data_IF_514953197451
#
_entry.id   IF_514953197451
#
_cell.length_a   1.000
_cell.length_b   1.000
_cell.length_c   1.000
_cell.angle_alpha   90.00
_cell.angle_beta   90.00
_cell.angle_gamma   90.00
#
_symmetry.space_group_name_H-M   'P 1'
#
loop_
_entity.id
_entity.type
_entity.pdbx_description
1 polymer ?
#
# COMPACT_ATOMS: atom_id res chain seq x y z
N UNK A 1 22.34 -0.71 -17.62
CA UNK A 1 22.13 -2.14 -17.24
C UNK A 1 23.11 -2.84 -16.41
N UNK A 2 24.93 -2.42 -16.51
CA UNK A 2 25.48 -3.15 -15.53
C UNK A 2 24.82 -2.86 -14.00
N UNK A 3 24.84 -1.60 -13.83
CA UNK A 3 24.51 -0.91 -12.72
C UNK A 3 23.26 -0.97 -11.82
N UNK A 4 22.10 -1.48 -12.87
CA UNK A 4 20.75 -2.29 -12.51
C UNK A 4 20.96 -3.81 -12.01
N UNK A 5 22.19 -4.40 -12.36
CA UNK A 5 22.64 -6.04 -12.06
C UNK A 5 23.15 -5.80 -10.48
N UNK A 6 23.67 -4.64 -10.45
CA UNK A 6 24.65 -4.74 -9.10
C UNK A 6 23.96 -4.14 -8.10
N UNK A 7 22.80 -3.02 -8.50
CA UNK A 7 22.03 -2.31 -7.20
C UNK A 7 20.84 -4.00 -7.39
N UNK A 8 20.64 -4.52 -8.06
CA UNK A 8 19.52 -5.58 -7.75
C UNK A 8 20.31 -6.85 -6.89
N UNK A 9 21.82 -6.83 -6.86
CA UNK A 9 22.63 -7.81 -6.00
C UNK A 9 22.62 -7.17 -4.91
N UNK A 10 22.90 -5.70 -4.64
CA UNK A 10 22.80 -5.26 -3.38
C UNK A 10 21.69 -5.58 -2.49
N UNK A 11 20.16 -5.21 -3.43
CA UNK A 11 18.98 -5.47 -2.80
C UNK A 11 19.33 -6.93 -2.26
N UNK A 12 19.48 -7.94 -2.93
CA UNK A 12 19.34 -9.03 -2.35
C UNK A 12 20.33 -9.32 -0.82
N UNK A 13 21.80 -8.77 -1.50
CA UNK A 13 22.50 -9.16 -0.08
C UNK A 13 21.64 -8.54 1.31
N UNK A 14 21.02 -7.18 1.34
CA UNK A 14 20.63 -6.51 2.47
C UNK A 14 19.62 -7.32 2.60
N UNK A 15 18.39 -8.29 1.52
CA UNK A 15 17.44 -8.78 1.92
C UNK A 15 18.04 -10.43 2.70
N UNK A 16 19.43 -11.04 2.70
CA UNK A 16 19.76 -11.77 3.21
C UNK A 16 20.43 -11.58 4.85
N UNK A 17 20.65 -10.13 5.12
CA UNK A 17 21.49 -9.57 6.04
C UNK A 17 19.90 -9.28 7.07
N UNK A 18 19.22 -8.51 6.73
CA UNK A 18 17.83 -8.03 7.83
C UNK A 18 16.69 -8.49 7.27
N UNK A 19 16.61 -9.45 6.34
CA UNK A 19 15.16 -10.65 6.61
C UNK A 19 15.07 -11.59 7.55
N UNK A 20 13.73 -11.54 8.31
CA UNK A 20 13.61 -13.32 8.85
C UNK A 20 13.08 -14.13 7.88
N UNK A 21 13.96 -15.09 7.70
CA UNK A 21 13.48 -16.11 6.68
C UNK A 21 14.16 -17.91 6.88
N UNK A 22 13.73 -18.38 6.32
CA UNK A 22 13.55 -19.79 6.58
C UNK A 22 15.02 -20.57 6.01
N UNK A 23 15.91 -21.28 6.99
CA UNK A 23 17.13 -21.37 6.03
C UNK A 23 16.90 -23.31 6.00
N UNK A 24 16.37 -23.84 6.46
CA UNK A 24 16.32 -25.44 5.71
C UNK A 24 14.57 -25.50 5.90
N UNK A 25 14.84 -26.13 4.65
CA UNK A 25 13.77 -26.25 3.68
C UNK A 25 14.12 -28.45 3.84
N UNK A 26 14.84 -28.77 4.45
CA UNK A 26 14.46 -30.41 4.19
C UNK A 26 13.52 -31.02 4.93
N UNK A 27 13.39 -32.27 4.04
CA UNK A 27 12.30 -33.38 3.70
C UNK A 27 12.09 -33.49 5.49
N UNK A 28 13.29 -33.80 6.59
CA UNK A 28 13.14 -34.59 7.20
C UNK A 28 13.99 -33.50 8.19
N UNK A 29 13.99 -34.07 9.82
CA UNK A 29 14.80 -33.30 11.23
C UNK A 29 16.07 -33.89 11.10
N UNK A 30 15.84 -35.09 10.78
CA UNK A 30 16.84 -36.22 11.36
C UNK A 30 18.43 -35.84 9.91
N UNK A 31 19.59 -36.08 10.78
CA UNK A 31 20.69 -35.83 10.22
C UNK A 31 20.85 -36.95 9.23
N UNK A 32 20.51 -36.90 8.26
CA UNK A 32 21.00 -37.50 6.97
C UNK A 32 22.61 -37.81 6.43
N UNK A 33 23.29 -36.60 6.99
CA UNK A 33 24.70 -36.67 6.08
C UNK A 33 25.49 -37.22 7.43
N UNK A 34 24.73 -38.02 8.76
CA UNK A 34 25.54 -38.54 9.75
C UNK A 34 25.67 -40.31 9.08
N UNK A 35 26.74 -41.46 9.88
CA UNK A 35 27.12 -42.52 9.26
C UNK A 35 26.05 -43.37 9.08
N UNK A 36 25.49 -44.19 8.07
CA UNK A 36 24.85 -45.27 7.89
C UNK A 36 24.69 -46.19 9.02
N UNK A 37 25.76 -46.47 10.16
CA UNK A 37 25.69 -47.40 11.13
C UNK A 37 24.47 -46.95 12.19
N UNK A 38 24.26 -45.42 11.73
CA UNK A 38 23.77 -44.53 13.13
C UNK A 38 22.29 -44.69 12.36
N UNK A 39 21.99 -44.22 11.60
CA UNK A 39 20.88 -43.90 10.53
C UNK A 39 20.69 -43.99 8.89
N UNK A 40 19.67 -44.89 8.85
CA UNK A 40 19.47 -45.31 6.82
C UNK A 40 18.23 -44.23 6.89
N UNK A 41 18.80 -43.26 5.73
CA UNK A 41 17.87 -42.21 5.19
C UNK A 41 17.11 -42.01 4.71
N UNK A 42 16.60 -43.86 3.77
CA UNK A 42 15.58 -44.48 3.19
C UNK A 42 14.13 -44.68 4.56
N UNK A 43 14.21 -44.51 5.33
CA UNK A 43 13.72 -44.95 6.14
C UNK A 43 12.93 -43.38 6.62
N UNK A 44 13.02 -42.35 5.72
CA UNK A 44 12.08 -41.64 6.34
C UNK A 44 11.25 -40.76 5.06
N UNK A 45 11.75 -41.76 3.90
CA UNK A 45 11.11 -41.31 2.50
C UNK A 45 9.43 -41.33 2.80
N UNK A 46 9.16 -40.12 2.26
CA UNK A 46 7.39 -40.07 2.12
C UNK A 46 7.30 -39.53 3.90
N UNK A 47 7.60 -39.29 4.59
CA UNK A 47 7.32 -39.45 5.97
C UNK A 47 6.78 -37.45 6.14
N UNK A 48 5.68 -37.68 6.75
CA UNK A 48 5.11 -36.59 7.04
C UNK A 48 5.97 -35.54 8.53
N UNK A 49 6.14 -34.66 9.06
CA UNK A 49 6.41 -33.99 9.95
C UNK A 49 5.20 -33.17 10.68
N UNK A 50 4.73 -33.99 12.13
CA UNK A 50 3.87 -33.41 12.78
C UNK A 50 4.56 -32.09 13.15
N UNK A 51 3.66 -31.12 13.40
CA UNK A 51 4.04 -29.75 13.53
C UNK A 51 4.88 -29.17 14.80
N UNK A 52 4.72 -30.23 16.13
CA UNK A 52 5.22 -30.09 17.16
C UNK A 52 7.08 -30.81 17.07
N UNK A 53 7.20 -31.28 16.04
CA UNK A 53 8.46 -31.60 15.14
C UNK A 53 9.00 -31.27 14.56
N UNK A 54 8.10 -30.11 14.05
CA UNK A 54 8.90 -29.02 12.69
C UNK A 54 10.52 -28.91 12.96
N UNK A 55 10.69 -28.35 13.71
CA UNK A 55 12.03 -27.72 14.29
C UNK A 55 12.51 -26.78 13.09
N UNK A 56 11.76 -25.71 12.93
CA UNK A 56 12.21 -24.93 11.72
C UNK A 56 12.95 -24.10 12.12
N UNK A 57 14.41 -23.65 11.48
CA UNK A 57 15.46 -22.96 11.25
C UNK A 57 15.08 -21.60 10.74
N UNK A 58 15.37 -20.79 11.15
CA UNK A 58 15.25 -19.29 10.94
C UNK A 58 17.02 -18.61 10.63
N UNK A 59 17.04 -17.83 9.45
CA UNK A 59 17.73 -16.90 9.70
C UNK A 59 16.96 -16.01 10.59
N UNK A 60 17.81 -15.26 11.65
CA UNK A 60 17.58 -14.10 12.86
C UNK A 60 18.67 -13.13 12.27
N UNK A 61 18.57 -11.47 11.64
CA UNK A 61 19.61 -10.78 12.20
C UNK A 61 20.31 -11.08 13.00
N UNK A 62 21.84 -11.37 12.94
CA UNK A 62 22.42 -10.61 14.34
C UNK A 62 23.03 -9.08 14.29
N UNK A 63 24.07 -8.80 15.22
CA UNK A 63 23.97 -7.17 15.36
C UNK A 63 25.09 -7.04 14.71
N UNK A 64 26.14 -7.63 14.21
CA UNK A 64 26.59 -7.87 13.07
C UNK A 64 26.32 -7.68 11.77
N UNK A 65 25.60 -8.06 11.43
CA UNK A 65 24.93 -8.34 9.99
C UNK A 65 24.02 -6.41 10.00
N UNK A 66 23.33 -6.83 10.83
CA UNK A 66 22.98 -5.35 11.72
C UNK A 66 23.62 -4.01 11.14
N UNK A 67 24.54 -4.10 11.53
CA UNK A 67 25.60 -3.05 11.90
C UNK A 67 26.24 -3.24 10.59
N UNK A 68 26.69 -4.32 9.52
CA UNK A 68 27.00 -4.02 8.20
C UNK A 68 26.38 -3.23 7.20
N UNK A 69 24.91 -3.95 7.63
CA UNK A 69 24.13 -3.74 6.54
C UNK A 69 23.52 -1.65 6.79
N UNK A 70 23.35 -1.16 8.00
CA UNK A 70 23.76 0.06 8.29
C UNK A 70 24.89 0.69 7.61
N UNK A 71 26.19 0.43 8.11
CA UNK A 71 27.31 0.98 7.36
C UNK A 71 27.59 1.12 5.83
N UNK A 72 26.54 -0.35 5.25
CA UNK A 72 26.54 -0.26 3.43
C UNK A 72 25.62 0.74 3.13
N UNK A 73 24.41 1.28 4.02
CA UNK A 73 23.31 2.48 3.77
C UNK A 73 24.20 3.56 3.94
N UNK A 74 25.01 3.59 5.18
CA UNK A 74 25.60 4.77 5.14
C UNK A 74 26.28 5.61 4.37
N UNK A 75 27.13 4.35 3.64
CA UNK A 75 28.30 4.10 2.16
C UNK A 75 27.42 4.81 1.21
N UNK A 76 26.53 4.25 0.74
CA UNK A 76 26.16 4.04 -0.74
C UNK A 76 24.24 5.17 -0.59
N UNK A 77 23.86 5.09 0.07
CA UNK A 77 22.40 6.02 0.12
C UNK A 77 22.99 7.31 0.34
N UNK A 78 23.66 7.98 1.47
CA UNK A 78 23.80 9.07 2.01
C UNK A 78 25.02 9.59 1.00
N UNK A 79 25.89 9.00 0.25
CA UNK A 79 26.65 9.55 -0.80
C UNK A 79 26.17 10.14 -2.38
N UNK A 80 25.07 8.53 -2.60
CA UNK A 80 24.26 9.36 -4.05
C UNK A 80 22.84 10.44 -3.61
N UNK A 81 22.92 10.94 -2.65
CA UNK A 81 21.55 11.55 -1.97
C UNK A 81 22.28 13.10 -1.90
N UNK A 82 23.53 13.05 -1.50
CA UNK A 82 24.33 14.01 -1.52
C UNK A 82 24.90 14.87 -2.68
N UNK A 83 25.44 13.61 -3.77
CA UNK A 83 25.50 13.98 -5.15
C UNK A 83 24.21 14.55 -5.86
N UNK A 84 23.18 14.03 -5.49
CA UNK A 84 21.68 14.15 -6.12
C UNK A 84 21.39 15.85 -5.49
N UNK A 85 21.31 16.10 -4.13
CA UNK A 85 21.24 17.21 -3.87
C UNK A 85 22.06 18.78 -4.35
N UNK A 86 23.43 18.22 -4.38
CA UNK A 86 24.20 18.69 -5.03
C UNK A 86 24.51 19.77 -6.30
N UNK A 87 24.41 18.40 -6.68
CA UNK A 87 25.04 18.22 -8.48
C UNK A 87 23.95 17.75 -9.22
N UNK A 88 22.28 17.67 -8.79
CA UNK A 88 20.97 17.27 -9.95
C UNK A 88 21.24 17.76 -11.30
N UNK A 89 21.45 19.29 -11.18
CA UNK A 89 20.91 20.23 -12.56
C UNK A 89 22.15 19.86 -13.24
N UNK A 90 23.18 19.64 -12.92
CA UNK A 90 24.77 19.28 -13.74
C UNK A 90 25.24 18.02 -14.30
N UNK A 91 24.08 16.60 -14.24
CA UNK A 91 24.59 15.77 -14.01
C UNK A 91 23.23 15.31 -15.73
N UNK A 92 24.24 14.05 -15.80
CA UNK A 92 23.56 13.73 -17.29
C UNK A 92 22.30 12.77 -16.32
N UNK A 93 21.34 12.61 -17.49
CA UNK A 93 20.15 11.93 -17.29
C UNK A 93 20.19 10.31 -16.53
N UNK A 94 21.48 10.03 -17.51
CA UNK A 94 21.99 8.48 -17.35
C UNK A 94 22.81 8.58 -15.73
N UNK A 95 23.40 9.32 -15.32
CA UNK A 95 23.98 9.42 -14.17
C UNK A 95 23.09 9.58 -13.26
N UNK A 96 22.10 10.79 -12.85
CA UNK A 96 20.84 10.52 -12.20
C UNK A 96 20.62 9.22 -11.85
N UNK A 97 20.03 8.67 -13.56
CA UNK A 97 18.65 7.30 -13.33
C UNK A 97 19.85 6.49 -12.59
N UNK A 98 21.47 5.99 -12.53
CA UNK A 98 22.06 5.18 -11.74
C UNK A 98 22.09 5.67 -10.52
N UNK A 99 22.10 6.54 -10.00
CA UNK A 99 21.92 7.13 -8.71
C UNK A 99 20.74 6.97 -7.87
N UNK A 100 19.84 7.20 -8.40
CA UNK A 100 18.02 6.73 -8.16
C UNK A 100 17.81 5.18 -8.46
N UNK A 101 18.62 4.79 -8.82
CA UNK A 101 18.48 3.14 -9.53
C UNK A 101 19.23 2.29 -7.86
N UNK A 102 20.27 2.96 -7.55
CA UNK A 102 21.04 2.51 -6.71
C UNK A 102 20.21 2.69 -5.09
N UNK A 103 19.56 4.13 -5.02
CA UNK A 103 19.25 4.27 -3.77
C UNK A 103 17.68 3.61 -3.50
N UNK A 104 17.04 3.29 -4.81
CA UNK A 104 15.88 2.59 -5.12
C UNK A 104 15.65 0.75 -4.02
N UNK A 105 17.15 0.24 -4.89
CA UNK A 105 17.20 -0.91 -4.60
C UNK A 105 17.72 -1.27 -3.63
N UNK A 106 18.53 -0.43 -3.27
CA UNK A 106 19.11 -0.62 -1.41
C UNK A 106 17.98 0.15 -0.17
N UNK A 107 17.30 0.34 -0.52
CA UNK A 107 16.07 0.78 0.27
C UNK A 107 15.22 0.19 0.05
N UNK A 108 14.58 -0.68 -1.20
CA UNK A 108 13.74 -2.11 -0.98
C UNK A 108 14.51 -3.21 -0.19
N UNK A 109 16.01 -3.45 0.05
CA UNK A 109 16.85 -4.25 0.68
C UNK A 109 16.76 -4.00 2.54
N UNK A 110 16.27 -2.68 2.72
CA UNK A 110 16.67 -2.34 4.18
C UNK A 110 15.59 -1.84 4.60
N UNK A 111 14.83 -0.99 4.27
CA UNK A 111 13.76 -0.41 4.91
C UNK A 111 12.70 -1.35 6.00
N UNK A 112 12.84 -2.35 5.69
CA UNK A 112 12.15 -3.46 6.32
C UNK A 112 12.98 -3.70 8.05
N UNK A 113 14.03 -2.83 8.13
CA UNK A 113 14.64 -2.66 9.28
C UNK A 113 14.39 -0.84 10.08
N UNK A 114 13.89 -0.09 9.16
CA UNK A 114 13.75 1.14 9.09
C UNK A 114 12.73 1.81 9.95
N UNK A 115 12.28 2.32 10.96
CA UNK A 115 11.10 2.42 11.93
C UNK A 115 10.35 3.29 11.20
N UNK A 116 9.08 3.45 11.65
CA UNK A 116 7.90 4.49 11.10
C UNK A 116 8.49 5.94 11.28
N UNK A 117 8.53 6.84 11.23
CA UNK A 117 8.55 8.44 11.48
C UNK A 117 7.45 8.33 12.41
N UNK A 118 7.98 9.04 14.08
CA UNK A 118 7.11 9.53 14.35
C UNK A 118 6.19 10.58 14.35
N UNK A 119 5.04 10.69 13.72
CA UNK A 119 4.08 11.80 13.50
C UNK A 119 2.85 11.50 13.66
N UNK A 120 1.73 12.66 13.79
CA UNK A 120 1.13 12.45 15.01
C UNK A 120 -0.19 11.89 13.79
N UNK A 121 -0.64 11.19 14.27
CA UNK A 121 -2.11 10.39 13.27
C UNK A 121 -3.51 11.17 12.95
N UNK A 122 -3.47 11.25 11.71
CA UNK A 122 -4.92 12.00 11.35
C UNK A 122 -5.63 11.63 12.01
N UNK A 123 -6.98 12.46 12.76
CA UNK A 123 -7.72 12.02 13.64
C UNK A 123 -8.87 12.32 12.65
N UNK A 124 -9.19 13.10 11.76
CA UNK A 124 -9.65 14.24 11.31
C UNK A 124 -10.59 12.84 9.32
N UNK A 125 -9.92 11.76 9.78
CA UNK A 125 -10.97 10.74 8.55
C UNK A 125 -12.00 10.30 9.06
N UNK A 126 -13.21 11.08 8.41
CA UNK A 126 -14.94 10.57 8.80
C UNK A 126 -14.98 8.96 9.60
N UNK A 127 -15.05 8.75 10.78
CA UNK A 127 -16.28 8.34 12.02
C UNK A 127 -15.35 6.87 11.79
N UNK A 128 -14.85 6.25 12.31
CA UNK A 128 -15.12 5.16 13.01
C UNK A 128 -14.79 5.61 14.50
N UNK A 129 -16.56 4.87 15.07
CA UNK A 129 -16.25 5.40 16.97
C UNK A 129 -15.52 4.80 17.65
N UNK A 130 -15.27 3.35 16.65
CA UNK A 130 -13.90 2.47 17.14
C UNK A 130 -12.85 2.80 16.53
N UNK A 131 -11.43 3.13 17.40
CA UNK A 131 -9.98 3.28 16.61
C UNK A 131 -9.67 2.21 16.24
N UNK A 132 -9.78 1.88 14.62
CA UNK A 132 -9.36 0.53 14.38
C UNK A 132 -7.58 0.20 14.08
N UNK A 133 -7.25 -0.17 15.67
CA UNK A 133 -5.97 0.14 15.56
C UNK A 133 -5.68 -1.51 15.78
N UNK A 134 -4.94 -1.97 14.42
CA UNK A 134 -4.44 -3.29 14.38
C UNK A 134 -3.23 -3.06 14.82
N UNK A 135 -2.78 -3.43 16.26
CA UNK A 135 -1.66 -4.12 16.78
C UNK A 135 -1.50 -5.11 16.27
N UNK A 136 -1.02 -5.70 15.48
CA UNK A 136 -0.11 -6.32 14.78
C UNK A 136 1.19 -5.83 14.21
N UNK A 137 1.75 -4.93 15.59
CA UNK A 137 3.26 -5.23 15.70
C UNK A 137 4.26 -6.09 15.27
N UNK A 138 4.55 -6.86 14.05
CA UNK A 138 4.97 -7.75 13.79
C UNK A 138 6.38 -7.06 13.25
N UNK A 139 6.66 -5.68 13.46
CA UNK A 139 8.40 -5.72 13.97
C UNK A 139 8.77 -6.73 15.01
N UNK A 140 9.67 -7.90 14.80
CA UNK A 140 9.97 -8.25 15.63
C UNK A 140 10.95 -7.15 16.74
N UNK A 141 10.87 -7.93 17.58
CA UNK A 141 11.82 -7.09 18.82
C UNK A 141 13.30 -6.58 18.35
N UNK A 142 14.00 -7.31 17.22
CA UNK A 142 14.93 -7.12 16.70
C UNK A 142 14.70 -5.32 15.90
N UNK A 143 14.01 -5.38 14.87
CA UNK A 143 13.53 -3.99 14.64
C UNK A 143 13.31 -2.73 15.26
N UNK A 144 13.74 -3.01 17.15
CA UNK A 144 13.08 -1.98 17.51
C UNK A 144 14.23 -1.38 18.10
N UNK A 145 15.09 -1.97 18.32
CA UNK A 145 16.27 -1.20 18.02
C UNK A 145 16.83 -0.52 17.00
N UNK A 146 16.81 0.65 16.85
CA UNK A 146 16.96 1.73 16.25
C UNK A 146 18.32 1.53 15.30
N UNK A 147 18.23 0.94 13.84
CA UNK A 147 19.82 0.92 13.02
C UNK A 147 20.38 2.25 13.85
N UNK A 148 21.55 2.85 13.92
CA UNK A 148 22.38 3.69 15.02
C UNK A 148 22.64 4.47 13.59
N UNK A 149 21.61 5.03 12.50
CA UNK A 149 21.42 6.04 11.68
C UNK A 149 21.79 7.77 12.70
N UNK A 150 22.29 8.69 12.32
CA UNK A 150 22.05 9.76 12.80
C UNK A 150 20.29 10.49 12.67
N UNK A 151 19.92 10.29 11.81
CA UNK A 151 18.56 10.49 12.02
C UNK A 151 17.74 9.33 11.30
N UNK A 152 16.38 9.21 11.23
CA UNK A 152 15.77 8.18 10.48
C UNK A 152 15.50 8.51 8.89
N UNK A 153 16.25 7.38 7.82
CA UNK A 153 16.25 7.17 6.72
C UNK A 153 15.01 7.64 5.83
N UNK A 154 13.77 7.32 6.58
CA UNK A 154 13.09 7.13 5.79
C UNK A 154 12.59 8.54 5.59
N UNK A 155 12.60 9.41 6.60
CA UNK A 155 12.33 11.03 6.43
C UNK A 155 13.41 12.02 5.28
N UNK A 156 14.70 11.28 5.88
CA UNK A 156 15.56 12.34 4.99
C UNK A 156 15.36 11.46 3.81
N UNK A 157 15.04 10.48 2.96
CA UNK A 157 14.59 9.91 1.65
C UNK A 157 13.32 10.73 1.34
N UNK A 158 12.34 10.96 2.18
CA UNK A 158 10.84 11.64 1.89
C UNK A 158 11.28 13.02 1.79
N UNK A 159 12.11 14.19 2.43
CA UNK A 159 12.85 14.97 1.69
C UNK A 159 14.00 15.12 0.61
N UNK A 160 14.81 14.70 0.91
CA UNK A 160 15.38 15.15 -0.49
C UNK A 160 15.27 14.91 -1.66
N UNK A 161 14.36 13.29 -1.83
CA UNK A 161 13.66 13.11 -3.50
C UNK A 161 12.35 13.46 -3.34
N UNK A 162 11.72 14.16 -2.27
CA UNK A 162 10.78 15.37 -2.38
C UNK A 162 11.01 16.67 -2.99
N UNK A 163 12.25 17.23 -2.85
CA UNK A 163 12.94 18.37 -3.25
C UNK A 163 13.24 18.15 -4.94
N UNK A 164 14.08 17.21 -4.80
CA UNK A 164 14.95 16.54 -6.30
C UNK A 164 13.62 16.25 -7.15
N UNK A 165 11.92 15.39 -6.96
CA UNK A 165 10.96 15.51 -7.31
C UNK A 165 11.00 17.20 -8.26
N UNK A 166 10.44 17.84 -7.32
CA UNK A 166 10.22 19.42 -7.60
C UNK A 166 11.07 19.87 -9.19
N UNK A 167 12.53 19.62 -8.77
CA UNK A 167 13.24 20.33 -9.65
C UNK A 167 13.51 19.10 -11.25
N UNK A 168 13.41 18.09 -10.67
CA UNK A 168 13.28 17.09 -12.17
C UNK A 168 11.69 17.87 -12.68
N UNK A 169 10.96 17.49 -12.13
CA UNK A 169 9.56 18.12 -13.07
C UNK A 169 9.18 19.29 -13.74
N UNK A 170 10.04 20.43 -13.13
CA UNK A 170 10.33 21.47 -13.51
C UNK A 170 11.40 21.78 -14.64
N UNK A 171 12.69 21.30 -14.30
CA UNK A 171 13.69 21.67 -15.28
C UNK A 171 14.00 20.55 -15.87
N UNK A 172 13.76 19.03 -15.90
CA UNK A 172 14.21 17.98 -16.86
C UNK A 172 12.60 16.82 -16.95
N UNK A 173 11.61 17.48 -17.17
CA UNK A 173 10.36 16.65 -17.10
C UNK A 173 10.53 16.02 -18.37
N UNK A 174 11.69 15.99 -19.31
CA UNK A 174 11.82 14.61 -20.90
C UNK A 174 12.33 13.34 -19.64
N UNK A 175 12.98 13.91 -18.45
CA UNK A 175 13.57 12.71 -17.97
C UNK A 175 12.62 11.44 -17.08
N UNK A 176 11.95 11.30 -18.14
CA UNK A 176 10.84 9.99 -17.47
C UNK A 176 11.05 9.08 -16.46
N UNK A 177 12.47 8.68 -16.66
CA UNK A 177 13.00 7.85 -16.13
C UNK A 177 13.13 7.67 -14.35
N UNK A 178 14.27 8.85 -14.48
CA UNK A 178 14.56 9.50 -13.11
C UNK A 178 13.25 10.09 -12.66
N UNK A 179 12.14 10.38 -13.26
CA UNK A 179 10.97 11.22 -12.26
C UNK A 179 10.00 9.58 -11.54
N UNK A 180 10.17 8.38 -12.85
CA UNK A 180 9.48 7.60 -12.40
C UNK A 180 10.27 6.68 -11.17
N UNK A 181 11.76 6.60 -11.28
CA UNK A 181 12.35 6.33 -9.92
C UNK A 181 11.79 6.92 -9.05
N UNK A 182 12.32 8.40 -8.89
CA UNK A 182 12.19 8.86 -7.77
C UNK A 182 10.56 8.25 -7.13
N UNK A 183 9.34 9.08 -7.64
CA UNK A 183 8.81 8.95 -7.36
C UNK A 183 8.27 7.19 -6.82
N UNK A 184 8.77 6.05 -7.22
CA UNK A 184 8.88 5.09 -6.18
C UNK A 184 9.53 5.23 -5.19
N UNK A 185 10.56 5.65 -5.26
CA UNK A 185 11.01 6.01 -3.90
C UNK A 185 10.44 6.66 -3.05
N UNK A 186 9.76 8.22 -3.08
CA UNK A 186 9.34 8.76 -1.73
C UNK A 186 8.04 7.93 -1.63
N UNK A 187 7.02 7.20 -3.08
CA UNK A 187 6.17 6.41 -2.19
C UNK A 187 6.75 5.92 -1.19
N UNK A 188 7.86 4.91 -1.38
CA UNK A 188 8.01 3.55 -0.58
C UNK A 188 8.76 4.01 0.45
N UNK A 189 9.18 5.22 0.47
CA UNK A 189 10.22 5.92 2.16
C UNK A 189 8.88 6.07 3.12
N UNK A 190 7.53 6.07 2.56
CA UNK A 190 6.33 6.18 3.54
C UNK A 190 5.83 5.17 3.83
N UNK A 191 5.17 4.26 2.55
CA UNK A 191 4.65 3.35 2.35
C UNK A 191 5.46 1.46 2.00
N UNK A 192 6.73 1.35 2.68
CA UNK A 192 7.64 0.47 2.04
C UNK A 192 7.87 -0.49 3.51
N UNK A 193 7.19 -1.46 4.24
CA UNK A 193 7.66 -1.87 5.18
C UNK A 193 8.57 -3.55 4.96
N UNK A 194 8.94 -3.59 3.72
CA UNK A 194 9.84 -5.12 3.09
C UNK A 194 8.69 -6.02 2.44
N UNK A 195 7.91 -5.52 2.08
CA UNK A 195 6.91 -6.83 1.22
C UNK A 195 5.86 -5.84 0.17
N UNK A 196 6.00 -5.61 -0.78
CA UNK A 196 4.96 -5.46 -1.85
C UNK A 196 3.72 -6.28 -2.31
N UNK A 197 2.50 -6.25 -2.16
CA UNK A 197 1.37 -6.86 -2.25
C UNK A 197 1.44 -7.81 -3.36
N UNK A 198 1.96 -7.41 -4.64
CA UNK A 198 2.26 -8.31 -5.61
C UNK A 198 3.43 -9.24 -5.57
N UNK A 199 4.02 -8.92 -4.99
CA UNK A 199 5.14 -10.09 -4.39
C UNK A 199 4.66 -11.21 -3.61
N UNK A 200 3.38 -10.94 -2.39
CA UNK A 200 2.86 -11.60 -1.61
C UNK A 200 1.99 -12.36 -2.56
N UNK A 201 1.15 -11.74 -3.86
CA UNK A 201 0.36 -12.85 -4.46
C UNK A 201 1.39 -13.74 -5.37
N UNK A 202 2.08 -13.47 -5.43
CA UNK A 202 3.31 -14.71 -6.04
C UNK A 202 3.65 -15.82 -5.33
N UNK A 203 4.04 -15.21 -3.68
CA UNK A 203 5.05 -16.21 -2.88
C UNK A 203 3.66 -17.12 -2.41
N UNK A 204 1.79 -16.66 -1.97
CA UNK A 204 0.93 -16.95 -2.24
C UNK A 204 0.54 -18.28 -2.77
N UNK A 205 0.63 -17.98 -4.38
CA UNK A 205 0.30 -18.43 -5.37
C UNK A 205 0.83 -19.94 -5.07
N UNK A 206 2.91 -19.64 -5.85
CA UNK A 206 3.46 -20.72 -5.49
C UNK A 206 3.47 -21.93 -4.12
N UNK A 207 3.30 -21.20 -3.04
CA UNK A 207 2.43 -21.73 -1.42
C UNK A 207 1.29 -22.67 -2.17
N UNK A 208 0.31 -21.97 -2.40
CA UNK A 208 -0.90 -22.92 -3.01
C UNK A 208 -0.78 -24.07 -3.94
N UNK A 209 -0.14 -23.98 -4.76
CA UNK A 209 0.00 -24.70 -6.38
C UNK A 209 1.05 -25.55 -5.74
N UNK A 210 1.81 -25.32 -4.78
CA UNK A 210 2.55 -26.49 -3.74
C UNK A 210 2.11 -27.46 -3.33
N UNK A 211 1.21 -26.85 -2.06
CA UNK A 211 0.07 -27.44 -1.13
C UNK A 211 -0.56 -28.17 -2.04
N UNK A 212 -0.96 -27.87 -2.82
CA UNK A 212 -1.93 -28.62 -4.21
C UNK A 212 -1.20 -30.22 -4.26
N UNK A 213 0.01 -29.73 -4.85
CA UNK A 213 0.78 -30.93 -5.72
C UNK A 213 0.94 -32.05 -4.70
N UNK A 214 1.39 -31.72 -3.72
CA UNK A 214 1.53 -32.79 -2.04
C UNK A 214 0.67 -32.67 -0.98
N UNK A 215 -0.62 -32.90 -1.95
CA UNK A 215 -1.64 -33.08 -1.49
C UNK A 215 -1.90 -34.32 -0.98
N UNK A 216 -2.09 -35.22 0.22
CA UNK A 216 -2.20 -36.48 0.38
C UNK A 216 -4.12 -36.57 0.74
N UNK A 217 -4.61 -36.66 -0.28
CA UNK A 217 -6.24 -37.27 -0.27
C UNK A 217 -6.51 -38.38 0.82
N UNK A 218 -5.76 -39.49 1.24
CA UNK A 218 -6.11 -40.01 1.55
C UNK A 218 -5.83 -40.29 3.30
N UNK A 219 -4.89 -39.85 3.45
CA UNK A 219 -4.25 -39.64 4.90
C UNK A 219 -4.78 -38.08 5.77
N UNK A 220 -6.01 -37.59 5.25
CA UNK A 220 -6.94 -36.61 5.90
C UNK A 220 -6.07 -35.32 5.88
N UNK A 221 -6.60 -34.13 6.27
CA UNK A 221 -6.26 -32.91 6.54
C UNK A 221 -4.89 -33.17 7.03
N UNK A 222 -3.90 -32.31 7.14
CA UNK A 222 -3.05 -31.61 7.63
C UNK A 222 -1.57 -32.94 7.67
N UNK A 223 -1.51 -33.61 7.08
CA UNK A 223 -0.03 -34.58 6.78
C UNK A 223 0.57 -34.15 5.09
N UNK A 224 1.38 -32.94 5.17
CA UNK A 224 2.25 -32.69 4.33
C UNK A 224 3.82 -32.80 4.91
N UNK A 225 4.69 -32.94 3.41
CA UNK A 225 6.01 -32.72 3.95
C UNK A 225 6.43 -31.78 4.29
N UNK A 226 7.43 -32.01 4.99
CA UNK A 226 8.10 -30.97 6.07
C UNK A 226 8.58 -29.37 5.37
N UNK A 227 9.08 -29.46 4.14
CA UNK A 227 9.27 -28.30 3.39
C UNK A 227 7.92 -27.26 2.87
N UNK A 228 6.81 -28.14 2.58
CA UNK A 228 5.56 -26.91 2.39
C UNK A 228 5.08 -26.79 3.70
N UNK A 229 4.87 -27.03 4.85
CA UNK A 229 4.93 -26.42 5.78
C UNK A 229 5.83 -25.43 6.54
N UNK A 230 7.21 -25.30 6.36
CA UNK A 230 8.37 -24.25 6.06
C UNK A 230 7.97 -23.34 5.37
N UNK A 231 7.23 -23.66 3.79
CA UNK A 231 7.09 -22.61 3.17
C UNK A 231 5.86 -21.98 3.41
N UNK A 232 4.82 -22.61 4.09
CA UNK A 232 3.11 -22.10 4.51
C UNK A 232 3.86 -21.06 5.79
N UNK A 233 5.12 -21.74 6.56
CA UNK A 233 5.50 -20.33 7.55
C UNK A 233 6.14 -19.03 6.85
N UNK A 234 6.91 -19.18 5.81
CA UNK A 234 7.85 -18.44 5.43
C UNK A 234 6.65 -17.28 4.87
N UNK A 235 5.68 -18.15 4.27
CA UNK A 235 4.24 -17.22 3.34
C UNK A 235 3.40 -16.15 4.74
N UNK A 236 3.42 -16.51 5.87
CA UNK A 236 2.51 -16.47 6.83
C UNK A 236 3.46 -15.23 7.52
N UNK A 237 5.35 -15.61 7.89
CA UNK A 237 6.10 -14.18 7.71
C UNK A 237 5.39 -13.40 7.41
N UNK A 238 5.60 -13.26 5.79
CA UNK A 238 5.70 -11.92 4.85
C UNK A 238 4.30 -11.70 5.08
N UNK A 239 3.37 -12.50 5.13
CA UNK A 239 1.84 -11.83 5.48
C UNK A 239 1.73 -11.10 6.44
N UNK A 240 2.14 -11.55 7.47
CA UNK A 240 2.25 -10.42 8.50
C UNK A 240 2.82 -9.38 8.68
N UNK A 241 3.89 -9.52 7.93
CA UNK A 241 5.18 -8.29 7.46
C UNK A 241 4.61 -7.11 6.89
N UNK A 242 3.58 -7.68 6.08
CA UNK A 242 2.63 -6.87 4.74
C UNK A 242 1.49 -6.45 5.33
N UNK A 243 1.15 -6.99 6.55
CA UNK A 243 -0.03 -6.37 7.21
C UNK A 243 -0.15 -4.93 8.44
N UNK A 244 1.26 -5.13 8.58
CA UNK A 244 1.46 -3.70 9.32
C UNK A 244 0.52 -2.34 9.09
N UNK A 245 -0.93 -2.89 9.47
CA UNK A 245 -1.29 -1.54 8.84
C UNK A 245 -1.12 -0.63 10.16
N UNK A 246 -0.80 0.57 9.45
CA UNK A 246 -1.04 1.60 10.08
C UNK A 246 -2.13 2.36 10.11
N UNK A 247 -2.11 3.64 10.90
CA UNK A 247 -2.85 4.79 10.94
C UNK A 247 -2.06 5.95 9.65
N UNK A 248 -2.81 6.31 9.04
CA UNK A 248 -2.27 7.48 7.91
C UNK A 248 -1.86 8.70 9.43
N UNK A 249 -0.37 9.00 8.52
CA UNK A 249 0.10 9.98 9.80
C UNK A 249 -0.38 11.29 8.78
N UNK A 250 0.44 12.24 9.62
CA UNK A 250 0.80 13.55 8.80
C UNK A 250 1.53 14.03 7.92
N UNK A 251 2.49 13.10 8.07
CA UNK A 251 3.51 13.01 6.74
C UNK A 251 3.24 12.14 5.62
N UNK A 252 2.05 11.41 5.47
CA UNK A 252 2.02 10.10 5.00
C UNK A 252 0.53 11.40 3.78
N UNK A 253 -0.20 12.46 4.52
CA UNK A 253 -1.09 13.35 3.88
C UNK A 253 0.17 13.63 3.01
N UNK A 254 1.06 14.31 3.56
CA UNK A 254 1.96 15.30 2.44
C UNK A 254 2.91 14.53 1.68
N UNK A 255 3.28 12.98 1.56
CA UNK A 255 3.19 12.33 0.27
C UNK A 255 2.34 11.85 -0.58
N UNK A 256 0.74 11.93 0.06
CA UNK A 256 -0.41 11.79 -0.81
C UNK A 256 -0.87 13.13 -1.17
N UNK A 257 -0.30 14.05 -0.83
CA UNK A 257 -0.94 15.89 -1.71
C UNK A 257 0.31 16.28 -2.67
N UNK A 258 1.85 15.67 -2.07
CA UNK A 258 2.45 16.10 -3.24
C UNK A 258 2.20 14.61 -5.05
N UNK A 259 2.46 13.45 -4.33
CA UNK A 259 1.55 12.39 -5.40
C UNK A 259 0.32 12.67 -6.06
N UNK A 260 -0.24 14.02 -5.43
CA UNK A 260 -1.26 14.00 -6.27
C UNK A 260 -1.46 15.37 -7.02
N UNK A 261 -0.99 16.25 -6.47
CA UNK A 261 0.09 17.49 -7.59
C UNK A 261 0.39 16.79 -8.94
N UNK A 262 1.30 15.73 -8.48
CA UNK A 262 2.17 15.38 -10.30
C UNK A 262 1.14 14.41 -10.74
N UNK A 263 0.06 13.61 -10.27
CA UNK A 263 -0.98 13.24 -10.83
C UNK A 263 -1.79 13.89 -11.69
N UNK A 264 -1.76 15.18 -11.89
CA UNK A 264 -2.76 16.01 -12.26
C UNK A 264 -1.86 16.96 -13.34
N UNK A 265 -0.80 16.43 -13.04
CA UNK A 265 0.74 17.73 -14.19
C UNK A 265 0.17 17.55 -15.46
N UNK A 266 0.71 18.93 -16.32
CA UNK A 266 0.75 18.73 -17.58
C UNK A 266 0.96 17.55 -18.38
N UNK A 267 2.38 17.07 -17.87
CA UNK A 267 3.39 16.41 -18.46
C UNK A 267 2.26 14.55 -18.28
N UNK A 268 2.05 14.16 -19.50
CA UNK A 268 0.83 12.92 -19.52
C UNK A 268 1.98 11.56 -18.91
N UNK A 269 3.24 11.64 -19.01
CA UNK A 269 4.09 10.62 -18.87
C UNK A 269 4.54 10.73 -17.06
N UNK A 270 4.46 12.19 -16.55
CA UNK A 270 4.85 12.31 -14.96
C UNK A 270 3.38 11.86 -14.11
N UNK A 271 2.05 12.28 -15.28
CA UNK A 271 1.30 11.76 -14.43
C UNK A 271 0.73 10.28 -14.13
N UNK A 272 1.00 9.61 -15.69
CA UNK A 272 0.49 8.04 -15.55
C UNK A 272 1.76 7.53 -14.45
N UNK A 273 2.57 7.73 -13.99
CA UNK A 273 3.98 7.50 -13.02
C UNK A 273 3.60 7.89 -11.74
N UNK A 274 2.90 9.15 -11.61
CA UNK A 274 2.15 9.54 -10.22
C UNK A 274 1.30 8.49 -9.67
N UNK A 275 0.35 8.38 -10.88
CA UNK A 275 -0.96 8.22 -10.42
C UNK A 275 -0.36 6.30 -9.83
N UNK A 276 0.45 5.74 -10.39
CA UNK A 276 0.81 4.22 -9.79
C UNK A 276 0.63 4.35 -8.03
N UNK A 277 2.02 5.65 -8.20
CA UNK A 277 2.29 5.46 -6.63
C UNK A 277 1.44 6.10 -6.00
N UNK A 278 0.39 6.73 -6.30
CA UNK A 278 -0.55 7.27 -5.52
C UNK A 278 -1.47 6.16 -5.04
N UNK A 279 -2.07 5.32 -6.23
CA UNK A 279 -3.22 4.48 -6.08
C UNK A 279 -2.29 2.92 -4.65
N UNK A 280 -0.99 2.87 -4.88
CA UNK A 280 -0.14 2.48 -3.74
C UNK A 280 -0.41 3.03 -2.59
N UNK A 281 -0.63 4.07 -2.63
CA UNK A 281 -0.75 4.93 -1.16
C UNK A 281 -2.00 5.15 -0.82
N UNK A 282 -3.21 4.76 -1.45
CA UNK A 282 -4.56 5.29 -1.26
C UNK A 282 -4.97 3.78 -1.03
N UNK A 283 -4.71 2.47 -1.10
CA UNK A 283 -4.83 1.30 -1.19
C UNK A 283 -4.26 0.97 0.13
N UNK A 284 -3.56 1.16 0.61
CA UNK A 284 -2.84 1.00 2.36
C UNK A 284 -3.85 1.84 3.54
N UNK A 285 -3.87 3.08 3.43
CA UNK A 285 -4.18 3.55 4.18
C UNK A 285 -6.04 4.03 4.26
N UNK A 286 -6.93 3.22 5.09
CA UNK A 286 -8.31 3.21 5.05
C UNK A 286 -8.41 4.63 5.08
N UNK A 287 -9.50 5.45 4.64
CA UNK A 287 -10.33 6.48 4.17
C UNK A 287 -9.31 7.50 3.31
N UNK A 288 -8.28 7.00 3.46
CA UNK A 288 -7.05 8.01 2.60
C UNK A 288 -7.47 8.52 1.47
N UNK A 289 -8.59 8.10 0.39
CA UNK A 289 -9.43 8.87 -0.14
C UNK A 289 -9.64 10.38 0.33
N UNK A 290 -10.35 11.11 1.04
CA UNK A 290 -10.97 12.06 1.38
C UNK A 290 -9.40 13.45 1.57
N UNK A 291 -8.48 12.58 1.38
CA UNK A 291 -7.03 13.51 1.44
C UNK A 291 -7.27 13.98 0.01
N UNK A 292 -7.50 13.05 -1.03
CA UNK A 292 -7.38 13.66 -2.48
C UNK A 292 -8.99 14.17 -2.91
N UNK A 293 -10.28 13.84 -2.47
CA UNK A 293 -11.50 13.87 -3.13
C UNK A 293 -11.82 15.43 -2.97
N UNK A 294 -11.59 16.24 -1.89
CA UNK A 294 -11.88 17.67 -2.09
C UNK A 294 -11.06 18.40 -3.39
N UNK A 295 -10.08 17.88 -3.31
CA UNK A 295 -9.05 18.80 -4.78
C UNK A 295 -9.39 18.19 -5.77
N UNK A 296 -9.61 16.53 -5.53
CA UNK A 296 -10.47 15.99 -7.45
C UNK A 296 -11.80 17.18 -7.52
N UNK A 297 -12.59 17.09 -6.44
CA UNK A 297 -14.10 18.28 -6.88
C UNK A 297 -13.72 19.50 -7.06
N UNK A 298 -12.44 20.28 -6.27
CA UNK A 298 -12.18 21.57 -6.63
C UNK A 298 -12.08 21.78 -7.86
N UNK A 299 -11.27 21.00 -8.65
CA UNK A 299 -10.58 20.67 -10.28
C UNK A 299 -11.72 20.66 -11.20
N UNK A 300 -12.62 19.52 -10.81
CA UNK A 300 -13.69 19.25 -11.89
C UNK A 300 -14.75 20.43 -12.10
N UNK A 301 -14.90 21.28 -10.45
CA UNK A 301 -16.53 21.96 -10.41
C UNK A 301 -15.51 23.73 -11.19
N UNK A 302 -14.37 23.64 -11.57
CA UNK A 302 -13.93 25.04 -11.89
C UNK A 302 -14.19 24.82 -13.15
N UNK A 303 -15.34 26.05 -13.49
CA UNK A 303 -15.66 26.79 -14.10
C UNK A 303 -14.77 27.76 -15.27
N UNK A 304 -14.19 27.22 -16.28
CA UNK A 304 -13.72 27.49 -17.13
C UNK A 304 -11.86 28.25 -16.76
N UNK A 305 -11.16 27.54 -15.74
CA UNK A 305 -10.00 27.72 -15.35
C UNK A 305 -8.95 26.84 -14.91
N UNK A 306 -9.37 25.69 -15.01
CA UNK A 306 -8.80 24.06 -14.99
C UNK A 306 -7.94 23.97 -16.07
N UNK A 307 -6.65 23.59 -16.31
CA UNK A 307 -6.00 23.19 -17.39
C UNK A 307 -6.69 21.60 -18.01
N UNK A 308 -7.11 21.52 -19.15
CA UNK A 308 -7.66 20.28 -19.83
C UNK A 308 -6.57 18.73 -19.18
N UNK A 309 -5.27 19.13 -18.89
CA UNK A 309 -4.62 18.34 -18.28
C UNK A 309 -4.86 17.83 -17.26
N UNK A 310 -5.01 18.67 -16.42
CA UNK A 310 -5.91 18.71 -14.87
C UNK A 310 -6.38 18.05 -15.00
N UNK A 311 -7.65 18.26 -15.56
CA UNK A 311 -9.31 17.96 -15.74
C UNK A 311 -8.83 16.38 -15.64
N UNK A 312 -7.96 15.92 -17.11
CA UNK A 312 -8.03 14.72 -17.14
C UNK A 312 -7.08 13.96 -16.32
N UNK A 313 -6.31 14.61 -15.94
CA UNK A 313 -5.34 14.21 -14.63
C UNK A 313 -6.73 13.62 -13.29
N UNK A 314 -7.75 13.85 -13.21
CA UNK A 314 -8.28 13.75 -12.62
C UNK A 314 -9.58 12.87 -12.68
N UNK A 315 -9.79 12.78 -14.01
CA UNK A 315 -10.73 11.33 -14.70
C UNK A 315 -9.82 10.30 -14.61
N UNK A 316 -8.76 10.04 -14.41
CA UNK A 316 -7.81 9.20 -14.25
C UNK A 316 -7.74 8.49 -13.19
N UNK A 317 -8.08 9.70 -11.93
CA UNK A 317 -7.96 9.34 -10.82
C UNK A 317 -8.91 8.45 -9.91
N UNK A 318 -10.00 9.24 -10.78
CA UNK A 318 -11.42 8.70 -10.82
C UNK A 318 -11.74 7.24 -10.94
N UNK A 319 -11.07 6.65 -12.37
CA UNK A 319 -11.51 5.76 -13.18
C UNK A 319 -10.64 4.57 -12.32
N UNK A 320 -9.56 4.95 -11.41
CA UNK A 320 -9.21 4.33 -10.69
C UNK A 320 -8.04 3.35 -11.22
N UNK A 321 -8.17 2.02 -10.75
CA UNK A 321 -7.42 0.68 -11.11
C UNK A 321 -8.29 -0.22 -10.28
N UNK A 322 -7.85 -1.69 -10.00
CA UNK A 322 -8.89 -2.75 -9.70
C UNK A 322 -8.83 -2.49 -8.44
N UNK A 323 -7.93 -1.96 -7.68
CA UNK A 323 -7.80 -1.78 -5.77
C UNK A 323 -8.92 -0.97 -5.67
N UNK A 324 -8.88 0.08 -5.96
CA UNK A 324 -9.48 1.59 -5.99
C UNK A 324 -10.64 2.36 -7.28
N UNK A 325 -11.53 1.97 -6.81
CA UNK A 325 -12.48 2.75 -7.82
C UNK A 325 -13.40 3.85 -6.83
N UNK A 326 -13.20 5.53 -6.69
CA UNK A 326 -13.94 6.33 -5.86
C UNK A 326 -15.30 6.47 -6.01
N UNK A 327 -15.66 6.50 -6.96
CA UNK A 327 -16.82 6.48 -7.24
C UNK A 327 -17.96 5.89 -6.61
N UNK A 328 -17.93 4.96 -6.54
CA UNK A 328 -18.26 3.38 -5.70
C UNK A 328 -17.94 3.10 -4.47
N UNK A 329 -17.20 4.06 -4.10
CA UNK A 329 -17.57 4.01 -2.19
C UNK A 329 -18.37 4.32 -1.37
N UNK A 330 -18.58 3.43 -0.39
CA UNK A 330 -20.16 3.22 0.24
C UNK A 330 -20.13 4.32 1.29
N UNK A 331 -19.83 6.08 0.29
CA UNK A 331 -20.63 6.94 1.44
C UNK A 331 -21.50 7.93 0.64
N UNK A 332 -22.16 8.22 1.07
CA UNK A 332 -23.61 9.28 0.33
C UNK A 332 -23.21 10.51 0.21
N UNK A 333 -21.99 11.12 1.20
CA UNK A 333 -21.58 12.12 1.00
C UNK A 333 -20.86 12.49 -0.19
N UNK A 334 -20.19 11.50 -0.09
CA UNK A 334 -19.16 11.39 -1.48
C UNK A 334 -19.96 11.12 -2.58
N UNK A 335 -21.02 10.54 -2.92
CA UNK A 335 -21.60 10.31 -3.91
C UNK A 335 -22.33 11.60 -4.11
N UNK A 336 -22.95 12.56 -3.40
CA UNK A 336 -23.37 13.60 -3.23
C UNK A 336 -22.73 14.78 -4.48
N UNK A 337 -21.71 14.71 -3.57
CA UNK A 337 -20.46 15.82 -4.60
C UNK A 337 -19.98 15.43 -5.82
N UNK A 338 -19.53 13.88 -6.23
CA UNK A 338 -19.15 13.55 -6.89
C UNK A 338 -19.75 12.85 -8.31
N UNK A 339 -20.95 12.35 -8.14
CA UNK A 339 -21.55 12.24 -9.20
C UNK A 339 -22.31 13.27 -10.18
N UNK A 340 -22.63 14.34 -9.38
CA UNK A 340 -23.22 15.63 -10.52
C UNK A 340 -21.62 15.91 -11.20
N UNK A 341 -20.51 16.29 -10.01
CA UNK A 341 -19.41 16.43 -10.69
C UNK A 341 -18.63 16.25 -12.24
N UNK A 342 -18.91 14.64 -11.86
CA UNK A 342 -18.98 14.12 -13.15
C UNK A 342 -19.61 14.10 -14.19
N UNK A 343 -21.01 14.38 -13.96
CA UNK A 343 -22.17 13.97 -15.16
C UNK A 343 -21.78 16.09 -15.52
N UNK A 344 -21.05 16.83 -14.69
CA UNK A 344 -21.21 18.06 -15.35
C UNK A 344 -19.89 18.15 -16.28
N UNK A 345 -19.02 17.15 -15.96
CA UNK A 345 -18.32 17.26 -16.95
C UNK A 345 -18.53 17.06 -18.05
N UNK A 346 -19.55 15.93 -18.55
CA UNK A 346 -19.56 15.57 -20.12
C UNK A 346 -19.60 16.64 -21.08
N UNK A 347 -19.89 17.71 -20.84
CA UNK A 347 -19.44 18.52 -21.54
C UNK A 347 -17.96 19.12 -22.69
N UNK A 348 -16.57 17.81 -22.02
CA UNK A 348 -16.01 18.19 -22.38
C UNK A 348 -15.56 17.75 -23.99
N UNK A 349 -15.19 18.79 -24.73
CA UNK A 349 -14.96 18.72 -26.39
C UNK A 349 -14.27 17.86 -26.89
N UNK A 350 -12.80 17.35 -25.88
CA UNK A 350 -11.85 16.24 -26.79
C UNK A 350 -12.58 14.96 -26.16
N UNK A 351 -12.61 13.84 -27.70
CA UNK A 351 -12.64 12.63 -27.83
C UNK A 351 -12.00 11.68 -26.77
N UNK A 352 -10.84 12.35 -26.01
CA UNK A 352 -10.27 11.40 -25.07
C UNK A 352 -10.63 11.46 -23.79
N UNK A 353 -11.45 12.60 -23.48
CA UNK A 353 -11.69 12.97 -22.23
C UNK A 353 -13.21 12.55 -22.13
N UNK A 354 -14.10 12.26 -22.95
CA UNK A 354 -15.18 11.65 -22.94
C UNK A 354 -14.93 10.18 -23.05
N UNK A 355 -14.62 9.66 -23.77
CA UNK A 355 -13.99 8.21 -23.94
C UNK A 355 -13.97 7.68 -22.36
N UNK A 356 -12.86 8.48 -21.28
CA UNK A 356 -12.89 8.21 -19.93
C UNK A 356 -13.62 8.39 -19.31
N UNK A 357 -14.78 9.62 -19.63
CA UNK A 357 -16.26 9.79 -18.74
C UNK A 357 -16.84 8.10 -18.53
N UNK A 358 -16.96 7.68 -20.20
CA UNK A 358 -18.00 6.94 -20.66
C UNK A 358 -17.48 5.46 -19.77
N UNK A 359 -15.83 5.50 -19.79
CA UNK A 359 -15.26 4.67 -18.98
C UNK A 359 -16.14 4.06 -17.48
N UNK A 360 -15.59 5.47 -16.95
CA UNK A 360 -16.27 5.62 -15.65
C UNK A 360 -17.82 5.31 -15.40
N UNK A 361 -18.46 5.87 -16.36
CA UNK A 361 -19.88 5.78 -16.18
C UNK A 361 -19.94 3.84 -16.13
N UNK A 362 -19.86 3.20 -17.76
CA UNK A 362 -20.17 1.71 -17.62
C UNK A 362 -19.28 1.23 -16.53
N UNK A 363 -18.03 1.79 -15.56
CA UNK A 363 -17.57 0.87 -14.46
C UNK A 363 -18.23 1.04 -13.25
N UNK A 364 -19.43 2.80 -12.72
CA UNK A 364 -20.25 2.74 -12.07
C UNK A 364 -21.10 1.90 -12.19
N UNK A 365 -21.74 1.51 -13.41
CA UNK A 365 -22.72 0.67 -13.30
C UNK A 365 -22.76 -0.78 -13.37
N UNK A 366 -21.66 -1.16 -13.68
CA UNK A 366 -21.26 -2.51 -13.54
C UNK A 366 -20.81 -3.02 -12.17
N UNK A 367 -20.21 -1.70 -10.96
CA UNK A 367 -19.61 -2.01 -10.07
C UNK A 367 -20.39 -1.54 -8.53
N UNK A 368 -21.42 -0.62 -8.92
CA UNK A 368 -22.20 0.14 -8.03
C UNK A 368 -22.93 -1.13 -7.44
N UNK A 369 -22.96 -1.13 -5.85
CA UNK A 369 -23.57 -1.71 -5.21
C UNK A 369 -24.49 -0.72 -4.02
N UNK A 370 -25.65 -0.67 -4.32
CA UNK A 370 -26.35 -0.36 -3.33
C UNK A 370 -26.42 0.11 -1.88
N UNK A 371 -25.55 1.07 -1.52
CA UNK A 371 -25.66 1.47 -0.23
C UNK A 371 -26.84 1.30 0.47
N UNK A 372 -26.32 1.00 2.02
CA UNK A 372 -27.14 1.12 2.77
C UNK A 372 -28.19 3.05 2.88
N UNK A 373 -28.78 3.39 3.35
CA UNK A 373 -29.21 4.66 3.60
C UNK A 373 -29.26 4.69 4.67
N UNK A 374 -30.21 3.65 5.83
CA UNK A 374 -30.45 3.47 6.79
C UNK A 374 -30.14 2.36 6.90
N UNK A 375 -29.13 2.47 8.20
CA UNK A 375 -28.55 0.89 9.25
C UNK A 375 -28.88 1.46 10.62
N UNK A 376 -29.45 -0.12 10.52
CA UNK A 376 -29.98 -0.42 12.01
C UNK A 376 -29.27 -1.90 12.23
N UNK A 377 -29.61 -1.65 14.08
CA UNK A 377 -29.51 -3.21 14.94
C UNK A 377 -30.68 -3.39 15.25
N UNK A 378 -30.84 -4.51 15.67
CA UNK A 378 -31.65 -5.46 16.07
C UNK A 378 -31.18 -6.04 17.47
N UNK A 379 -32.12 -6.42 18.91
CA UNK A 379 -31.88 -6.59 19.51
C UNK A 379 -30.93 -7.65 20.03
N UNK A 380 -31.24 -8.54 18.97
CA UNK A 380 -30.93 -9.98 18.82
C UNK A 380 -28.91 -9.93 18.84
N UNK A 381 -28.55 -8.97 17.52
CA UNK A 381 -27.10 -8.68 17.47
C UNK A 381 -26.61 -8.10 18.43
N UNK A 382 -27.47 -7.26 19.23
CA UNK A 382 -27.67 -5.88 20.45
C UNK A 382 -26.66 -7.20 21.22
N UNK A 383 -27.47 -8.16 21.80
CA UNK A 383 -26.95 -9.32 22.62
C UNK A 383 -25.87 -10.49 22.32
N UNK A 384 -25.82 -10.28 21.21
CA UNK A 384 -24.67 -11.57 20.93
C UNK A 384 -23.59 -10.53 20.83
N UNK A 385 -23.87 -9.33 20.28
CA UNK A 385 -22.39 -8.66 20.43
C UNK A 385 -21.62 -8.22 21.97
N UNK A 386 -22.76 -8.12 22.72
CA UNK A 386 -22.39 -8.17 24.03
C UNK A 386 -21.77 -9.36 25.08
N UNK A 387 -22.33 -10.47 24.07
CA UNK A 387 -21.51 -11.67 24.67
C UNK A 387 -20.40 -11.97 24.38
N UNK A 388 -20.76 -11.83 22.87
CA UNK A 388 -19.12 -11.68 22.26
C UNK A 388 -17.70 -10.95 22.86
N UNK A 389 -18.20 -9.46 23.44
CA UNK A 389 -17.08 -8.53 23.85
C UNK A 389 -17.18 -7.93 25.02
N UNK A 390 -18.47 -7.30 25.81
CA UNK A 390 -18.59 -6.77 26.56
C UNK A 390 -19.90 -6.31 26.51
N UNK A 391 -21.12 -6.02 27.40
CA UNK A 391 -22.28 -5.20 27.37
C UNK A 391 -21.95 -3.54 27.80
N UNK A 392 -22.45 -2.65 26.98
CA UNK A 392 -21.90 -1.45 26.99
C UNK A 392 -22.88 -0.65 28.22
N UNK A 393 -22.57 0.24 28.79
CA UNK A 393 -23.53 0.64 29.72
C UNK A 393 -24.83 1.84 29.00
N UNK A 394 -25.69 1.66 30.00
CA UNK A 394 -26.87 3.05 28.93
C UNK A 394 -26.71 3.89 28.10
N UNK A 395 -25.67 4.70 29.06
CA UNK A 395 -25.07 6.41 28.42
C UNK A 395 -23.74 5.87 27.31
N UNK A 396 -23.12 4.71 27.20
CA UNK A 396 -22.37 4.42 25.99
C UNK A 396 -23.94 4.21 25.17
N UNK A 397 -24.35 3.49 25.15
CA UNK A 397 -25.59 2.91 23.86
C UNK A 397 -26.51 4.22 23.48
N UNK A 398 -26.97 5.37 24.18
CA UNK A 398 -27.19 5.91 23.86
C UNK A 398 -26.85 7.10 23.09
N UNK A 399 -25.12 7.59 23.35
CA UNK A 399 -24.19 7.81 22.34
C UNK A 399 -23.92 7.64 21.16
N UNK A 400 -24.09 5.74 21.34
CA UNK A 400 -23.83 5.39 20.10
C UNK A 400 -25.00 5.38 19.42
N UNK A 401 -26.31 5.42 19.92
CA UNK A 401 -27.66 5.32 19.09
C UNK A 401 -28.11 6.74 18.46
N UNK A 402 -27.66 7.54 19.30
CA UNK A 402 -27.18 8.95 18.46
C UNK A 402 -26.49 9.21 17.04
N UNK A 403 -25.27 8.99 17.16
CA UNK A 403 -24.31 8.48 16.21
C UNK A 403 -24.59 8.21 15.24
N UNK A 404 -25.40 6.83 15.36
CA UNK A 404 -26.01 6.12 14.55
C UNK A 404 -27.43 7.28 13.31
N UNK A 405 -27.87 7.83 14.31
CA UNK A 405 -29.18 8.48 14.06
C UNK A 405 -29.15 9.45 13.19
N UNK A 406 -27.93 10.43 13.85
CA UNK A 406 -26.95 11.40 12.93
C UNK A 406 -26.84 10.97 11.87
N UNK A 407 -25.89 10.12 11.91
CA UNK A 407 -25.80 9.42 10.40
C UNK A 407 -26.48 9.21 9.60
N UNK A 408 -28.05 8.19 9.74
CA UNK A 408 -28.61 8.14 8.70
C UNK A 408 -29.57 8.98 8.31
N UNK A 409 -29.65 10.67 9.25
CA UNK A 409 -30.34 11.77 8.72
C UNK A 409 -29.34 12.39 7.75
N UNK A 410 -27.72 11.94 8.08
CA UNK A 410 -27.27 12.76 7.00
C UNK A 410 -27.46 12.27 5.52
N UNK A 411 -27.01 10.34 5.77
CA UNK A 411 -27.74 9.70 4.47
C UNK A 411 -28.50 10.27 3.76
N UNK A 412 -29.86 10.40 4.60
CA UNK A 412 -30.71 10.45 3.87
C UNK A 412 -31.19 12.00 3.07
N UNK A 413 -30.32 12.85 3.83
CA UNK A 413 -30.31 13.75 3.44
C UNK A 413 -29.25 13.91 1.71
N UNK A 414 -28.11 13.72 2.00
CA UNK A 414 -27.23 13.56 0.93
C UNK A 414 -28.08 12.68 -0.25
N UNK A 415 -28.56 11.48 0.01
CA UNK A 415 -29.26 10.76 -0.82
C UNK A 415 -30.56 11.99 -1.99
N UNK A 416 -30.98 12.36 -0.91
CA UNK A 416 -32.70 13.53 -1.66
C UNK A 416 -31.58 14.97 -2.09
N UNK A 417 -30.87 15.27 -1.71
CA UNK A 417 -29.86 16.22 -2.23
C UNK A 417 -29.20 15.22 -3.74
N UNK A 418 -28.61 14.39 -4.03
CA UNK A 418 -28.02 14.00 -5.18
C UNK A 418 -29.35 13.37 -6.12
N UNK A 419 -30.15 13.43 -5.68
CA UNK A 419 -31.30 12.77 -6.42
C UNK A 419 -32.10 13.97 -7.03
N UNK A 420 -32.03 14.88 -6.06
CA UNK A 420 -32.61 16.18 -6.63
C UNK A 420 -31.59 17.21 -7.65
N UNK A 421 -30.18 17.03 -7.61
CA UNK A 421 -29.16 17.53 -8.40
C UNK A 421 -28.92 16.34 -9.52
N UNK A 422 -28.89 15.60 -9.77
CA UNK A 422 -29.44 14.81 -10.53
C UNK A 422 -30.78 14.79 -11.95
N UNK A 423 -31.63 14.46 -11.03
CA UNK A 423 -32.73 15.35 -11.80
C UNK A 423 -32.89 16.96 -12.28
N UNK A 424 -32.25 17.36 -11.60
CA UNK A 424 -31.77 19.17 -12.51
C UNK A 424 -31.07 19.14 -13.56
N UNK A 425 -30.18 18.40 -13.39
CA UNK A 425 -29.04 17.96 -14.43
C UNK A 425 -29.90 17.75 -15.80
N UNK A 426 -30.41 16.26 -15.63
CA UNK A 426 -31.29 15.44 -16.89
C UNK A 426 -32.24 16.62 -17.11
N UNK A 427 -32.94 17.62 -16.69
CA UNK A 427 -33.97 18.56 -17.04
C UNK A 427 -32.97 19.91 -17.66
N UNK A 428 -31.77 19.98 -17.66
CA UNK A 428 -31.14 21.55 -17.71
C UNK A 428 -30.44 20.92 -19.59
N UNK A 429 -31.34 21.85 -20.67
CA UNK A 429 -31.30 21.44 -22.01
C UNK A 429 -29.72 21.60 -21.88
N UNK A 430 -28.58 22.03 -21.91
CA UNK A 430 -27.29 21.98 -21.94
C UNK A 430 -26.46 20.94 -21.47
N UNK A 431 -27.08 19.96 -21.21
CA UNK A 431 -26.94 18.50 -21.26
C UNK A 431 -26.68 17.59 -22.37
#
# INVERSE_FOLDING_TARGET
KSYEAIANAAKNLLKSLSYVYPIDYRLTVENIEGPFSDFLPIRVWGQHVEFDKLQPQFHIPSAEEVDFACEFVETFIYQELTLLNDKSSDMSNDERLRSLTLIQFISIGFLRMVPCTDSEEVLDLELSVAPFKFKCKAQYSLYAKEPKFKENLRMRLIIDIGQLLDDLVDNHSNDVSSISRALTIYSYSSSYYGFLSSDFYKLYNDFVSLKYSFKNKLSGKRHHPRFVIIKCLATQIELISSANYQSLTEIDKQVILKLLKLSINRYSEVRRNAQVSLFNMLQRYLFSYTVVVDRILELLNAQGEADHDEIKGCLYILLGNDSIFLPTIHSWRLHEKLWPSIARTMHATKTSTQNLIDQIVKRISKLFNTPAIIEDTNDTSIRAAAALWRPLEPKEMETCDKIREERNQQNIQSYNNLMKTLNSLLNDDRL
#
